data_IF_448002676280
#
_entry.id   IF_448002676280
#
_cell.length_a   1.000
_cell.length_b   1.000
_cell.length_c   1.000
_cell.angle_alpha   90.00
_cell.angle_beta   90.00
_cell.angle_gamma   90.00
#
_symmetry.space_group_name_H-M   'P 1'
#
loop_
_entity.id
_entity.type
_entity.pdbx_description
1 polymer ?
#
# COMPACT_ATOMS: atom_id res chain seq x y z
N UNK A 1 2.43 20.90 3.25
CA UNK A 1 1.84 19.52 2.94
C UNK A 1 1.63 18.41 4.16
N UNK A 2 0.79 18.12 4.89
CA UNK A 2 0.59 17.06 5.61
C UNK A 2 1.17 15.74 5.56
N UNK A 3 2.49 15.35 5.20
CA UNK A 3 2.84 14.48 4.77
C UNK A 3 2.67 12.93 5.74
N UNK A 4 2.72 13.81 6.84
CA UNK A 4 2.04 12.16 8.05
C UNK A 4 0.92 11.94 7.89
N UNK A 5 -0.31 12.83 7.57
CA UNK A 5 -1.69 12.27 6.75
C UNK A 5 -1.21 11.86 5.81
N UNK A 6 -1.07 12.29 4.62
CA UNK A 6 -0.65 11.41 3.29
C UNK A 6 -0.29 10.47 3.53
N UNK A 7 1.08 10.22 4.38
CA UNK A 7 1.49 8.40 4.79
C UNK A 7 0.63 7.61 4.90
N UNK A 8 -0.20 8.08 5.74
CA UNK A 8 -1.26 7.46 6.42
C UNK A 8 -2.25 6.91 5.86
N UNK A 9 -2.84 7.77 4.73
CA UNK A 9 -3.55 7.62 3.57
C UNK A 9 -3.04 6.62 2.76
N UNK A 10 -2.06 6.23 2.33
CA UNK A 10 -1.15 5.55 1.40
C UNK A 10 -1.34 4.22 1.84
N UNK A 11 -0.61 4.13 3.18
CA UNK A 11 -0.56 2.77 3.56
C UNK A 11 -1.73 2.58 4.20
N UNK A 12 -2.49 2.87 4.67
CA UNK A 12 -3.88 2.55 4.67
C UNK A 12 -4.46 1.61 3.25
N UNK A 13 -4.31 2.82 2.18
CA UNK A 13 -4.68 1.83 1.10
C UNK A 13 -3.75 0.68 0.79
N UNK A 14 -2.71 0.77 0.77
CA UNK A 14 -1.78 -0.49 0.62
C UNK A 14 -2.34 -1.74 1.64
N UNK A 15 -2.65 -1.65 3.04
CA UNK A 15 -3.45 -2.40 3.54
C UNK A 15 -4.73 -2.78 3.12
N UNK A 16 -5.48 -2.18 2.47
CA UNK A 16 -6.85 -2.19 2.25
C UNK A 16 -6.65 -3.63 1.40
N UNK A 17 -5.58 -2.93 0.03
CA UNK A 17 -5.47 -4.39 -0.95
C UNK A 17 -4.74 -5.43 -0.26
N UNK A 18 -3.79 -5.51 0.53
CA UNK A 18 -3.75 -6.56 0.83
C UNK A 18 -4.46 -7.76 1.65
N UNK A 19 -5.65 -6.96 2.46
CA UNK A 19 -6.81 -7.86 2.41
C UNK A 19 -7.41 -8.45 1.22
N UNK A 20 -7.81 -7.53 -0.29
CA UNK A 20 -7.99 -7.89 -1.00
C UNK A 20 -7.13 -9.08 -1.61
N UNK A 21 -6.33 -9.14 -1.95
CA UNK A 21 -5.04 -10.14 -2.53
C UNK A 21 -5.59 -11.24 -1.54
N UNK A 22 -5.90 -11.39 -0.27
CA UNK A 22 -6.43 -12.20 0.47
C UNK A 22 -7.12 -13.43 -0.10
N UNK A 23 -8.57 -12.21 -0.09
CA UNK A 23 -9.52 -12.59 -0.64
C UNK A 23 -9.12 -13.27 -2.04
N UNK A 24 -9.17 -12.60 -2.98
CA UNK A 24 -8.69 -12.97 -4.34
C UNK A 24 -7.46 -14.38 -4.27
N UNK A 25 -6.98 -14.62 -3.42
CA UNK A 25 -5.62 -15.99 -3.52
C UNK A 25 -6.77 -17.00 -2.75
N UNK A 26 -7.54 -16.78 -2.53
CA UNK A 26 -8.65 -17.91 -1.56
C UNK A 26 -9.66 -18.22 -2.44
N UNK A 27 -10.48 -17.37 -3.60
CA UNK A 27 -10.86 -17.37 -4.40
C UNK A 27 -10.41 -18.49 -5.74
N UNK A 28 -9.12 -17.68 -6.03
CA UNK A 28 -8.00 -18.61 -6.87
C UNK A 28 -8.61 -19.94 -6.78
N UNK A 29 -7.54 -20.24 -5.41
CA UNK A 29 -7.20 -21.36 -5.15
C UNK A 29 -8.51 -22.87 -4.89
N UNK A 30 -9.90 -21.76 -5.06
CA UNK A 30 -11.11 -22.29 -5.30
C UNK A 30 -11.43 -22.61 -6.46
N UNK A 31 -11.23 -21.89 -7.85
CA UNK A 31 -11.68 -21.91 -8.67
C UNK A 31 -11.33 -21.82 -10.01
N UNK A 32 -9.75 -21.80 -10.00
CA UNK A 32 -8.28 -21.92 -10.79
C UNK A 32 -9.12 -21.06 -11.93
N UNK A 33 -9.35 -19.83 -11.77
CA UNK A 33 -9.90 -19.09 -12.66
C UNK A 33 -8.26 -18.60 -12.96
N UNK A 34 -7.80 -18.16 -14.53
CA UNK A 34 -6.48 -17.55 -14.85
C UNK A 34 -6.74 -15.91 -15.04
N UNK A 35 -8.12 -15.54 -14.88
CA UNK A 35 -7.48 -13.57 -15.32
C UNK A 35 -7.48 -13.55 -13.85
N UNK A 36 -7.94 -14.17 -12.63
CA UNK A 36 -7.65 -13.86 -11.91
C UNK A 36 -6.02 -13.52 -10.77
N UNK A 37 -5.20 -14.24 -11.97
CA UNK A 37 -3.52 -14.27 -11.48
C UNK A 37 -3.43 -12.86 -12.29
N UNK A 38 -3.51 -12.42 -13.27
CA UNK A 38 -3.53 -11.22 -13.66
C UNK A 38 -4.04 -9.88 -12.76
N UNK A 39 -5.20 -10.18 -12.40
CA UNK A 39 -5.70 -9.23 -11.42
C UNK A 39 -4.65 -9.19 -9.94
N UNK A 40 -4.43 -10.34 -9.89
CA UNK A 40 -3.90 -10.52 -8.39
C UNK A 40 -2.27 -9.55 -8.57
N UNK A 41 -1.57 -10.30 -9.91
CA UNK A 41 -0.59 -9.10 -10.08
C UNK A 41 -0.56 -7.49 -10.50
N UNK A 42 -1.62 -7.11 -11.00
CA UNK A 42 -1.62 -5.73 -10.57
C UNK A 42 -2.25 -4.81 -9.47
N UNK A 43 -2.86 -6.08 -8.61
CA UNK A 43 -2.57 -5.74 -7.32
C UNK A 43 -1.58 -5.61 -6.61
N UNK A 44 -1.03 -6.20 -6.31
CA UNK A 44 -0.05 -6.48 -6.26
C UNK A 44 1.31 -5.25 -6.34
N UNK A 45 1.19 -4.80 -7.59
CA UNK A 45 1.72 -3.73 -8.25
C UNK A 45 1.95 -2.01 -7.96
N UNK A 46 0.01 -2.07 -7.48
CA UNK A 46 -0.52 -1.10 -6.39
C UNK A 46 0.02 -0.85 -5.31
N UNK A 47 0.22 -1.53 -4.84
CA UNK A 47 0.14 -1.91 -3.14
C UNK A 47 1.61 -1.67 -3.03
N UNK A 48 2.78 -2.30 -3.09
CA UNK A 48 3.78 -1.96 -3.26
C UNK A 48 4.05 -0.41 -3.92
N UNK A 49 3.70 0.27 -4.90
CA UNK A 49 3.73 1.88 -5.07
C UNK A 49 3.06 2.37 -3.82
N UNK A 50 2.59 2.28 -3.56
CA UNK A 50 1.48 2.75 -2.26
C UNK A 50 2.40 2.83 -0.85
N UNK A 51 3.14 1.54 -0.68
CA UNK A 51 3.85 1.32 0.24
C UNK A 51 5.33 2.13 0.14
N UNK A 52 6.26 2.42 -0.81
CA UNK A 52 7.16 2.94 -1.32
C UNK A 52 7.02 4.23 -0.68
N UNK A 53 5.67 4.82 -1.71
CA UNK A 53 5.27 6.49 -1.20
C UNK A 53 4.97 6.73 0.17
N UNK A 54 4.13 5.82 0.85
CA UNK A 54 3.88 6.25 2.25
C UNK A 54 4.72 6.28 2.72
N UNK A 55 5.84 5.26 2.90
CA UNK A 55 7.34 5.44 3.64
C UNK A 55 8.18 6.31 3.44
N UNK A 56 8.04 7.08 1.78
CA UNK A 56 8.54 8.08 2.04
C UNK A 56 7.92 9.60 2.30
N UNK A 57 7.37 9.65 2.54
CA UNK A 57 6.10 11.18 3.20
C UNK A 57 6.34 10.47 4.30
N UNK A 58 6.51 9.32 5.32
CA UNK A 58 6.33 8.92 6.60
C UNK A 58 7.96 9.26 6.94
N UNK A 59 9.01 9.16 6.00
CA UNK A 59 10.11 9.55 6.53
C UNK A 59 10.93 11.36 6.44
N UNK A 60 9.80 12.01 5.16
CA UNK A 60 9.74 13.18 5.44
C UNK A 60 9.17 14.30 6.35
N UNK A 61 8.14 13.68 7.35
CA UNK A 61 7.62 14.13 8.24
C UNK A 61 8.30 13.96 9.22
N UNK A 62 8.93 12.72 9.83
CA UNK A 62 10.00 12.68 10.59
C UNK A 62 11.00 13.79 10.91
N UNK A 63 11.56 13.88 8.97
CA UNK A 63 12.89 15.10 8.93
C UNK A 63 12.43 16.16 9.26
N UNK A 64 11.27 16.58 8.94
CA UNK A 64 10.72 18.52 9.68
C UNK A 64 10.50 18.14 11.03
N UNK A 65 10.24 17.24 11.58
CA UNK A 65 10.20 17.09 13.01
C UNK A 65 10.98 17.43 13.71
N UNK A 66 12.47 17.03 13.31
CA UNK A 66 13.47 16.85 13.68
C UNK A 66 14.03 18.17 13.65
N UNK A 67 14.18 18.93 12.19
CA UNK A 67 14.77 20.22 11.86
C UNK A 67 13.94 21.66 12.46
N UNK A 68 12.14 21.08 13.30
CA UNK A 68 11.69 22.22 13.76
C UNK A 68 12.21 22.56 15.33
N UNK A 69 13.00 21.95 15.81
CA UNK A 69 13.04 21.23 17.35
C UNK A 69 14.62 21.94 17.50
N UNK A 70 15.27 22.69 16.33
CA UNK A 70 16.84 22.93 17.01
C UNK A 70 16.62 24.35 16.52
#
# INVERSE_FOLDING_TARGET
>A
MDYERMAREYLTEAERIDRRLEELRRENRLHLQSDLWERIGRLMEIRDDLRVTGHVLQRRALGRSLGDRA
#
